data_IF_893031597331
#
_entry.id   IF_893031597331
#
_cell.length_a   1.000
_cell.length_b   1.000
_cell.length_c   1.000
_cell.angle_alpha   90.00
_cell.angle_beta   90.00
_cell.angle_gamma   90.00
#
_symmetry.space_group_name_H-M   'P 1'
#
loop_
_entity.id
_entity.type
_entity.pdbx_description
1 polymer ?
#
# COMPACT_ATOMS: atom_id res chain seq x y z
N UNK A 1 1.60 -29.06 -22.94
CA UNK A 1 0.95 -27.42 -22.94
C UNK A 1 0.65 -27.22 -21.15
N UNK A 2 1.79 -26.61 -20.69
CA UNK A 2 1.68 -26.21 -19.37
C UNK A 2 1.06 -24.72 -18.91
N UNK A 3 0.29 -24.90 -18.78
CA UNK A 3 -0.60 -23.46 -18.18
C UNK A 3 0.37 -22.58 -17.39
N UNK A 4 0.70 -21.99 -17.31
CA UNK A 4 1.87 -20.88 -16.77
C UNK A 4 0.33 -20.23 -16.16
N UNK A 5 0.81 -20.49 -14.39
CA UNK A 5 0.39 -19.93 -14.09
C UNK A 5 0.02 -18.09 -13.70
N UNK A 6 -0.69 -17.32 -14.37
CA UNK A 6 -0.38 -15.98 -14.29
C UNK A 6 -1.05 -15.67 -13.12
N UNK A 7 -0.77 -15.41 -12.38
CA UNK A 7 -1.42 -14.83 -11.21
C UNK A 7 -0.40 -13.95 -10.72
N UNK A 8 0.58 -13.48 -10.68
CA UNK A 8 1.36 -12.40 -10.03
C UNK A 8 0.24 -11.00 -9.99
N UNK A 9 -1.11 -11.17 -8.75
CA UNK A 9 -1.59 -10.03 -8.52
C UNK A 9 -1.16 -8.89 -8.55
N UNK A 10 -0.64 -8.16 -9.62
CA UNK A 10 -0.66 -6.58 -9.35
C UNK A 10 -1.86 -5.98 -8.55
N UNK A 11 -1.94 -5.43 -7.67
CA UNK A 11 -2.64 -4.22 -7.52
C UNK A 11 -2.90 -3.30 -8.68
N UNK A 12 -3.51 -3.88 -10.12
CA UNK A 12 -3.93 -3.25 -10.73
C UNK A 12 -5.50 -3.05 -10.23
N UNK A 13 -5.77 -1.67 -10.29
CA UNK A 13 -7.07 -1.17 -9.93
C UNK A 13 -7.84 -0.77 -11.52
N UNK A 14 -8.46 -2.15 -11.64
CA UNK A 14 -9.18 -1.57 -12.94
C UNK A 14 -11.08 -0.86 -12.47
N UNK A 15 -11.19 0.72 -12.82
CA UNK A 15 -12.07 1.18 -12.61
C UNK A 15 -13.46 0.68 -13.52
N UNK A 16 -14.39 0.24 -12.77
CA UNK A 16 -15.79 0.15 -12.88
C UNK A 16 -16.57 1.33 -12.42
N UNK A 17 -17.31 1.96 -12.97
CA UNK A 17 -18.10 3.24 -12.25
C UNK A 17 -19.74 2.61 -12.36
N UNK A 18 -19.90 2.78 -10.85
CA UNK A 18 -21.79 2.59 -10.74
C UNK A 18 -22.54 3.31 -9.43
N UNK A 19 -23.37 3.81 -9.63
CA UNK A 19 -23.84 5.03 -9.34
C UNK A 19 -24.59 5.24 -7.16
N UNK A 20 -24.50 5.97 -6.76
CA UNK A 20 -24.55 6.15 -5.57
C UNK A 20 -26.40 5.77 -5.10
N UNK A 21 -26.29 5.59 -3.74
CA UNK A 21 -27.94 6.04 -2.89
C UNK A 21 -27.16 6.24 -1.26
N UNK A 22 -28.00 6.98 -0.97
CA UNK A 22 -27.59 7.74 0.26
C UNK A 22 -27.96 6.64 1.88
N UNK A 23 -27.87 6.68 2.56
CA UNK A 23 -27.97 6.95 3.31
C UNK A 23 -27.79 7.22 4.76
N UNK A 24 -28.35 7.79 6.05
CA UNK A 24 -28.25 9.02 7.16
C UNK A 24 -27.18 8.16 7.96
N UNK A 25 -26.98 9.50 8.81
CA UNK A 25 -26.55 9.69 9.92
C UNK A 25 -27.05 9.15 11.28
N UNK A 26 -26.20 8.66 12.61
CA UNK A 26 -26.60 8.90 13.75
C UNK A 26 -25.19 8.43 14.58
N UNK A 27 -25.47 9.56 15.38
CA UNK A 27 -24.29 10.21 16.48
C UNK A 27 -24.46 9.81 17.85
N UNK A 28 -23.48 8.83 18.18
CA UNK A 28 -23.30 8.36 19.34
C UNK A 28 -22.23 9.13 20.28
N UNK A 29 -22.30 10.50 20.82
CA UNK A 29 -20.92 10.61 21.52
C UNK A 29 -21.20 9.89 23.09
N UNK A 30 -20.08 9.41 23.13
CA UNK A 30 -19.51 8.44 24.20
C UNK A 30 -18.60 9.38 24.80
N UNK A 31 -18.70 9.34 26.32
CA UNK A 31 -17.21 10.22 26.98
C UNK A 31 -16.09 9.47 27.44
N UNK A 32 -15.05 8.75 26.83
CA UNK A 32 -13.89 8.41 27.56
C UNK A 32 -13.33 8.73 29.27
N UNK A 33 -13.35 7.62 29.71
CA UNK A 33 -12.32 7.32 30.90
C UNK A 33 -11.33 7.78 30.49
N UNK A 34 -10.58 8.57 31.10
CA UNK A 34 -8.88 8.52 31.25
C UNK A 34 -8.49 7.96 31.77
N UNK A 35 -7.68 6.48 31.29
CA UNK A 35 -6.63 5.95 31.89
C UNK A 35 -5.35 5.98 31.48
N UNK A 36 -4.20 6.13 31.96
CA UNK A 36 -3.52 6.91 32.17
C UNK A 36 -2.00 6.48 31.15
N UNK A 37 -2.56 5.68 30.37
CA UNK A 37 -0.90 5.26 29.24
C UNK A 37 -1.06 4.98 28.15
N UNK A 38 -2.28 5.43 27.40
CA UNK A 38 -3.23 5.31 26.17
C UNK A 38 -2.50 6.47 25.09
N UNK A 39 -1.86 6.39 24.08
CA UNK A 39 -1.66 7.25 22.84
C UNK A 39 -2.94 7.50 21.79
N UNK A 40 -3.42 8.55 21.86
CA UNK A 40 -4.80 8.99 21.27
C UNK A 40 -4.27 8.60 19.95
N UNK A 41 -5.12 8.45 19.11
CA UNK A 41 -5.40 8.14 17.56
C UNK A 41 -4.00 9.04 17.10
N UNK A 42 -4.43 10.55 17.40
CA UNK A 42 -3.66 11.62 16.93
C UNK A 42 -1.84 11.62 17.44
N UNK A 43 -1.91 11.28 18.56
CA UNK A 43 -0.58 10.90 19.30
C UNK A 43 -0.10 10.03 18.53
N UNK A 44 -0.19 8.93 18.08
CA UNK A 44 0.05 7.86 17.25
C UNK A 44 0.95 8.18 16.50
N UNK A 45 -0.61 9.12 15.20
CA UNK A 45 -0.41 9.71 13.18
C UNK A 45 1.24 10.25 13.76
N UNK A 46 0.81 11.32 14.84
CA UNK A 46 2.01 12.42 14.90
C UNK A 46 3.35 11.76 14.65
N UNK A 47 3.80 10.51 15.40
CA UNK A 47 4.75 9.57 15.87
C UNK A 47 4.95 8.93 14.44
N UNK A 48 4.37 8.59 13.85
CA UNK A 48 4.41 8.17 12.82
C UNK A 48 5.02 8.64 11.40
N UNK A 49 3.94 9.70 11.47
CA UNK A 49 4.57 11.23 10.65
C UNK A 49 6.14 11.74 10.78
N UNK A 50 6.46 11.52 11.89
CA UNK A 50 7.70 12.28 12.97
C UNK A 50 8.98 11.43 12.14
N UNK A 51 8.17 9.96 12.43
CA UNK A 51 9.44 8.58 11.88
C UNK A 51 9.89 8.24 11.02
N UNK A 52 8.99 8.63 9.21
CA UNK A 52 9.06 8.71 7.96
C UNK A 52 8.98 10.14 7.31
N UNK A 53 9.50 10.84 8.69
CA UNK A 53 9.72 12.50 7.93
C UNK A 53 11.52 12.19 7.30
N UNK A 54 12.03 11.25 7.28
CA UNK A 54 12.98 10.75 6.37
C UNK A 54 12.90 11.09 4.96
N UNK A 55 13.94 11.32 3.90
CA UNK A 55 13.83 11.69 2.12
C UNK A 55 13.39 10.19 1.87
N UNK A 56 13.68 8.88 2.31
CA UNK A 56 13.30 7.71 2.37
C UNK A 56 13.57 6.44 2.89
N UNK A 57 13.07 5.34 2.75
CA UNK A 57 13.33 4.04 2.95
C UNK A 57 13.30 3.10 2.45
N UNK A 58 13.89 1.43 3.21
CA UNK A 58 13.75 0.10 2.11
C UNK A 58 13.47 -0.68 3.50
N UNK A 59 12.33 -1.35 2.83
CA UNK A 59 12.05 -3.02 3.77
C UNK A 59 12.32 -4.42 2.99
N UNK A 60 12.06 -5.08 3.54
CA UNK A 60 11.98 -6.40 2.98
C UNK A 60 10.72 -7.15 3.25
N UNK A 61 9.34 -7.35 2.18
CA UNK A 61 8.24 -7.51 2.29
C UNK A 61 8.11 -9.04 2.24
N UNK A 62 7.16 -9.52 2.74
CA UNK A 62 6.50 -10.71 2.28
C UNK A 62 4.94 -10.29 2.00
N UNK A 63 4.05 -11.11 1.24
CA UNK A 63 3.16 -10.69 1.01
C UNK A 63 1.87 -11.50 0.66
N UNK A 64 1.03 -12.22 1.12
CA UNK A 64 0.06 -13.36 0.89
C UNK A 64 -1.35 -12.90 0.24
N UNK A 65 -1.91 -13.26 -0.23
CA UNK A 65 -3.14 -12.46 -1.38
C UNK A 65 -3.53 -13.76 -1.07
N UNK A 66 -5.25 -13.77 -0.77
CA UNK A 66 -6.37 -14.52 -0.52
C UNK A 66 -7.79 -14.13 -1.70
N UNK A 67 -8.24 -15.27 -2.40
CA UNK A 67 -9.47 -15.03 -3.61
C UNK A 67 -9.71 -15.59 -2.96
N UNK A 68 -11.27 -15.35 -1.82
CA UNK A 68 -12.36 -16.23 -0.99
C UNK A 68 -12.99 -17.00 -1.99
N UNK A 69 -13.19 -16.33 -3.48
CA UNK A 69 -14.30 -16.73 -4.76
C UNK A 69 -13.55 -18.10 -5.06
N UNK A 70 -12.22 -18.27 -5.03
CA UNK A 70 -11.59 -19.14 -5.30
C UNK A 70 -10.91 -20.32 -4.87
N UNK A 71 -11.00 -20.17 -3.52
CA UNK A 71 -10.16 -20.51 -2.13
C UNK A 71 -8.73 -20.60 -2.89
N UNK A 72 -8.27 -19.87 -3.16
CA UNK A 72 -6.51 -19.38 -3.31
C UNK A 72 -5.87 -18.67 -2.63
N UNK A 73 -4.77 -19.27 -2.12
CA UNK A 73 -3.96 -18.30 -1.39
C UNK A 73 -2.31 -18.32 -2.04
N UNK A 74 -2.16 -17.01 -2.44
CA UNK A 74 -0.79 -16.64 -3.05
C UNK A 74 0.54 -15.97 -2.42
N UNK A 75 1.52 -16.40 -2.63
CA UNK A 75 2.72 -15.54 -1.58
C UNK A 75 3.71 -15.10 -2.83
N UNK A 76 3.80 -14.32 -2.00
CA UNK A 76 5.31 -13.51 -2.64
C UNK A 76 6.53 -12.70 -1.86
N UNK A 77 7.99 -12.47 -2.24
CA UNK A 77 8.46 -11.64 -1.21
C UNK A 77 9.57 -11.21 -2.02
N UNK A 78 10.31 -10.15 -1.56
CA UNK A 78 11.32 -8.95 -2.03
C UNK A 78 11.65 -8.27 -1.49
N UNK A 79 11.73 -7.45 -2.36
CA UNK A 79 12.53 -5.71 -1.55
C UNK A 79 11.27 -4.75 -1.89
N UNK A 80 11.34 -3.30 -1.06
CA UNK A 80 10.61 -2.48 -1.25
C UNK A 80 11.19 -1.43 -0.84
N UNK A 81 11.71 -0.17 -1.82
CA UNK A 81 12.38 1.34 -1.85
C UNK A 81 10.89 2.46 -1.82
N UNK A 82 11.30 3.29 -1.02
CA UNK A 82 10.15 4.32 -1.10
C UNK A 82 11.29 5.38 -0.54
N UNK A 83 10.57 6.34 -1.57
CA UNK A 83 10.99 7.70 -1.55
C UNK A 83 9.96 8.85 -1.53
N UNK A 84 10.31 10.27 -1.01
CA UNK A 84 9.45 11.09 -1.00
C UNK A 84 9.17 11.60 -2.40
N UNK A 85 7.74 12.10 -2.36
CA UNK A 85 6.93 12.27 -4.19
C UNK A 85 6.73 11.28 -4.39
N UNK A 86 6.15 10.38 -3.29
CA UNK A 86 5.42 8.92 -4.01
C UNK A 86 5.93 8.29 -5.31
N UNK A 87 7.59 8.38 -5.14
CA UNK A 87 8.31 7.20 -5.35
C UNK A 87 8.54 5.98 -4.78
N UNK A 88 8.26 4.86 -5.63
CA UNK A 88 8.49 3.44 -5.00
C UNK A 88 9.01 3.03 -6.25
N UNK A 89 9.25 1.25 -5.29
CA UNK A 89 9.97 0.05 -6.07
C UNK A 89 9.82 -0.99 -5.14
N UNK A 90 9.20 -1.66 -5.89
CA UNK A 90 9.04 -3.03 -5.76
C UNK A 90 9.51 -3.94 -6.27
N UNK A 91 10.30 -4.72 -6.00
CA UNK A 91 11.59 -5.88 -6.35
C UNK A 91 10.81 -6.95 -5.93
N UNK A 92 9.61 -7.52 -6.75
CA UNK A 92 9.36 -9.45 -6.07
C UNK A 92 10.46 -10.01 -6.35
N UNK A 93 10.84 -11.13 -5.42
CA UNK A 93 11.93 -12.35 -5.77
C UNK A 93 11.04 -13.59 -6.25
N UNK A 94 10.10 -13.81 -5.80
CA UNK A 94 9.27 -15.21 -5.74
C UNK A 94 7.59 -14.77 -5.63
N UNK A 95 7.09 -15.78 -6.13
CA UNK A 95 7.40 -16.92 -6.92
C UNK A 95 8.14 -16.87 -8.07
N UNK A 96 7.64 -15.25 -8.87
CA UNK A 96 8.26 -14.76 -10.20
C UNK A 96 8.94 -13.62 -10.11
N UNK A 97 10.03 -13.50 -11.02
CA UNK A 97 10.53 -12.02 -10.63
C UNK A 97 9.44 -11.12 -11.50
N UNK A 98 9.49 -9.70 -10.78
CA UNK A 98 8.82 -8.40 -11.29
C UNK A 98 9.09 -7.70 -10.26
N UNK A 99 9.17 -6.32 -11.21
CA UNK A 99 9.61 -4.98 -10.93
C UNK A 99 8.42 -4.07 -10.85
N UNK A 100 8.08 -3.33 -10.12
CA UNK A 100 6.89 -2.07 -9.88
C UNK A 100 8.04 -1.13 -9.91
N UNK A 101 7.41 -0.04 -10.60
CA UNK A 101 8.23 1.27 -9.89
C UNK A 101 7.34 2.36 -10.46
N UNK A 102 7.80 3.42 -9.98
CA UNK A 102 6.72 4.72 -9.91
C UNK A 102 7.30 5.69 -9.46
N UNK A 103 7.22 6.69 -10.33
CA UNK A 103 8.01 8.04 -10.09
C UNK A 103 6.99 9.02 -9.30
N UNK A 104 6.19 8.71 -9.29
CA UNK A 104 5.08 9.08 -8.79
C UNK A 104 3.68 9.59 -9.56
N UNK A 105 3.92 9.56 -10.92
CA UNK A 105 3.54 10.27 -12.49
C UNK A 105 2.81 8.69 -13.22
N UNK A 106 4.41 8.00 -13.39
CA UNK A 106 4.28 7.17 -14.35
C UNK A 106 4.22 5.51 -13.52
N UNK A 107 3.46 4.56 -14.03
CA UNK A 107 3.78 3.26 -13.37
C UNK A 107 4.31 2.63 -14.31
N UNK A 108 5.15 1.90 -13.91
CA UNK A 108 5.73 0.90 -14.67
C UNK A 108 6.28 -1.12 -14.50
N UNK A 109 5.11 -1.24 -14.67
CA UNK A 109 5.42 -2.90 -14.15
C UNK A 109 6.44 -4.03 -15.59
N UNK A 110 7.28 -4.02 -14.56
CA UNK A 110 8.27 -5.09 -15.65
C UNK A 110 8.60 -6.14 -15.10
N UNK A 111 8.15 -7.27 -16.13
CA UNK A 111 8.75 -8.74 -16.12
C UNK A 111 9.78 -9.40 -16.54
N UNK A 112 10.70 -9.44 -16.14
CA UNK A 112 12.13 -9.39 -16.75
C UNK A 112 12.19 -10.74 -17.56
N UNK A 113 11.53 -11.92 -16.99
CA UNK A 113 11.50 -13.32 -17.66
C UNK A 113 10.41 -13.64 -19.32
N UNK A 114 9.95 -12.04 -19.05
CA UNK A 114 8.71 -12.10 -20.55
C UNK A 114 8.82 -11.14 -21.18
N UNK A 115 10.68 -10.46 -20.72
CA UNK A 115 11.10 -9.24 -21.55
C UNK A 115 9.95 -8.44 -21.74
N UNK A 116 9.27 -7.84 -21.03
CA UNK A 116 8.01 -7.43 -20.97
C UNK A 116 7.87 -6.02 -19.52
N UNK A 117 7.54 -4.67 -20.49
CA UNK A 117 6.96 -3.89 -19.29
C UNK A 117 5.30 -3.27 -20.24
N UNK A 118 4.83 -2.95 -18.86
CA UNK A 118 3.42 -2.92 -18.49
C UNK A 118 3.93 -0.99 -18.26
N UNK A 119 3.28 -0.28 -19.27
CA UNK A 119 3.12 1.40 -18.56
C UNK A 119 1.86 1.62 -18.33
N UNK A 120 1.82 2.97 -17.47
CA UNK A 120 0.55 3.60 -17.20
C UNK A 120 0.50 4.74 -16.43
N UNK A 121 -0.39 5.05 -16.38
CA UNK A 121 -0.22 6.64 -15.22
C UNK A 121 -0.30 5.87 -13.63
N UNK A 122 0.55 6.35 -12.83
CA UNK A 122 0.65 5.75 -11.32
C UNK A 122 -0.99 6.29 -10.77
N UNK A 123 -1.68 5.24 -10.14
CA UNK A 123 -3.04 5.44 -9.65
C UNK A 123 -2.94 6.44 -9.31
N UNK A 124 -4.50 6.95 -8.94
CA UNK A 124 -4.52 8.57 -7.86
C UNK A 124 -4.08 8.22 -7.02
N UNK A 125 -4.26 7.35 -6.60
CA UNK A 125 -3.85 7.10 -5.13
C UNK A 125 -2.08 7.48 -4.93
N UNK A 126 -1.50 7.55 -6.24
CA UNK A 126 0.16 7.75 -5.53
C UNK A 126 0.09 9.35 -6.33
N UNK A 127 -0.93 9.52 -6.83
CA UNK A 127 -0.61 11.05 -7.66
C UNK A 127 -0.88 12.07 -6.52
N UNK A 128 -0.16 13.31 -7.14
CA UNK A 128 0.54 14.27 -6.17
C UNK A 128 2.11 13.92 -5.02
N UNK A 129 2.66 13.41 -5.24
CA UNK A 129 3.58 12.44 -4.38
C UNK A 129 3.12 11.90 -3.22
N UNK A 130 2.20 11.34 -3.34
CA UNK A 130 1.01 10.85 -2.85
C UNK A 130 1.04 9.07 -2.09
N UNK A 131 2.28 8.40 -3.26
CA UNK A 131 2.60 6.57 -3.09
C UNK A 131 2.75 6.60 -1.41
N UNK A 132 3.72 5.59 -1.02
CA UNK A 132 3.85 5.37 0.02
C UNK A 132 4.18 6.66 0.66
N UNK A 133 4.23 8.07 0.45
CA UNK A 133 4.06 9.21 1.52
C UNK A 133 2.87 9.58 1.81
N UNK A 134 2.03 8.59 2.04
CA UNK A 134 0.76 8.19 2.85
C UNK A 134 1.58 7.79 4.32
N UNK A 135 2.28 7.47 4.40
CA UNK A 135 3.34 7.20 5.61
C UNK A 135 3.85 8.78 5.96
N UNK A 136 4.30 8.97 5.65
CA UNK A 136 5.27 10.88 5.43
C UNK A 136 4.07 11.82 5.39
N UNK A 137 3.09 12.02 5.16
CA UNK A 137 1.81 12.79 4.57
C UNK A 137 0.60 12.80 5.38
N UNK A 138 0.67 12.51 6.58
CA UNK A 138 -1.12 11.97 7.13
C UNK A 138 -2.09 12.95 6.93
N UNK A 139 -1.76 13.95 6.50
CA UNK A 139 -2.88 14.62 5.71
C UNK A 139 -3.94 13.83 4.98
N UNK A 140 -3.06 13.59 3.74
CA UNK A 140 -3.71 12.78 2.80
C UNK A 140 -4.53 11.59 3.10
N UNK A 141 -3.78 10.49 4.30
CA UNK A 141 -4.59 9.88 4.85
C UNK A 141 -5.81 10.07 5.61
N UNK A 142 -5.73 11.41 6.29
CA UNK A 142 -7.34 12.20 7.55
C UNK A 142 -7.82 13.00 6.21
N UNK A 143 -7.58 13.05 4.72
CA UNK A 143 -8.24 13.97 4.10
C UNK A 143 -9.16 12.17 3.13
N UNK A 144 -9.02 10.95 2.75
CA UNK A 144 -9.22 10.33 1.55
C UNK A 144 -9.59 9.11 2.97
N UNK A 145 -9.30 8.90 4.72
CA UNK A 145 -9.89 7.71 5.24
C UNK A 145 -10.86 8.50 6.01
N UNK A 146 -11.36 7.41 6.77
CA UNK A 146 -11.42 7.87 8.65
C UNK A 146 -10.97 6.63 8.91
N UNK A 147 -10.43 6.83 10.03
CA UNK A 147 -9.44 6.60 11.13
C UNK A 147 -9.73 6.09 12.38
N UNK A 148 -9.53 4.96 12.77
CA UNK A 148 -10.15 4.79 14.26
C UNK A 148 -8.86 3.82 14.51
N UNK A 149 -8.23 4.06 15.91
CA UNK A 149 -7.21 3.26 16.54
C UNK A 149 -8.39 2.33 17.06
N UNK A 150 -7.83 0.93 16.52
CA UNK A 150 -8.44 -0.15 17.19
C UNK A 150 -7.98 -0.51 18.99
N UNK A 151 -8.37 -1.11 20.03
CA UNK A 151 -8.19 -1.31 21.28
C UNK A 151 -6.77 -2.50 21.07
N UNK A 152 -5.87 -2.02 21.85
CA UNK A 152 -4.65 -2.38 22.17
C UNK A 152 -4.61 -4.09 22.01
N UNK A 153 -4.12 -4.43 21.11
CA UNK A 153 -3.47 -5.65 20.82
C UNK A 153 -2.29 -6.61 21.86
N UNK A 154 -2.36 -7.36 22.43
CA UNK A 154 -1.48 -7.66 23.57
C UNK A 154 -0.01 -7.82 22.96
N UNK A 155 -0.39 -8.24 21.60
CA UNK A 155 1.19 -8.46 20.98
C UNK A 155 2.30 -6.80 20.67
N UNK A 156 2.31 -5.72 21.45
CA UNK A 156 2.84 -4.27 21.25
C UNK A 156 2.93 -3.63 20.23
N UNK A 157 1.53 -3.73 19.42
CA UNK A 157 1.29 -2.83 17.86
C UNK A 157 0.29 -1.84 18.55
N UNK A 158 -0.04 -0.96 18.14
CA UNK A 158 -1.01 0.03 17.32
C UNK A 158 -1.87 -0.40 16.33
N UNK A 159 -2.81 -0.51 16.10
CA UNK A 159 -3.74 -1.25 15.12
C UNK A 159 -4.41 0.23 14.53
N UNK A 160 -4.23 0.57 13.59
CA UNK A 160 -5.49 1.85 13.09
C UNK A 160 -5.78 0.75 11.86
N UNK A 161 -7.16 1.32 11.68
CA UNK A 161 -8.11 0.89 11.06
C UNK A 161 -8.84 1.94 10.13
N UNK A 162 -8.41 2.13 8.34
CA UNK A 162 -8.70 2.81 7.64
C UNK A 162 -9.95 2.44 6.88
N UNK A 163 -11.07 3.41 7.02
CA UNK A 163 -11.97 2.91 5.58
C UNK A 163 -12.30 4.24 5.05
N UNK A 164 -12.01 3.92 3.46
CA UNK A 164 -11.94 5.08 2.50
C UNK A 164 -13.59 6.03 2.85
N UNK A 165 -12.87 7.01 2.58
CA UNK A 165 -14.66 8.02 2.53
C UNK A 165 -15.12 8.03 1.29
N UNK A 166 -14.68 7.62 0.14
CA UNK A 166 -14.97 7.85 -0.76
C UNK A 166 -15.36 5.71 -1.26
N UNK A 167 -16.20 6.12 -2.66
CA UNK A 167 -15.95 4.08 -2.63
C UNK A 167 -15.18 4.66 -3.98
N UNK A 168 -14.04 4.89 -4.83
CA UNK A 168 -13.58 5.32 -5.69
C UNK A 168 -12.74 4.25 -5.86
N UNK A 169 -12.22 3.40 -4.75
CA UNK A 169 -11.03 2.45 -4.85
C UNK A 169 -11.91 0.81 -4.65
N UNK A 170 -11.54 0.04 -5.21
CA UNK A 170 -11.78 -1.58 -4.80
C UNK A 170 -11.60 -1.42 -3.26
N UNK A 171 -10.50 -1.20 -2.60
CA UNK A 171 -10.60 -1.49 -1.52
C UNK A 171 -11.49 -0.84 -0.26
N UNK A 172 -12.05 -1.83 1.00
CA UNK A 172 -13.33 -1.07 1.49
C UNK A 172 -12.49 -1.00 2.94
N UNK A 173 -11.26 -1.85 3.16
CA UNK A 173 -10.68 -1.85 4.81
C UNK A 173 -9.42 -1.47 4.77
N UNK A 174 -8.42 -0.68 5.31
CA UNK A 174 -7.41 -1.07 5.73
C UNK A 174 -7.23 -0.97 7.19
N UNK A 175 -6.39 -2.08 7.54
CA UNK A 175 -5.70 -1.91 8.98
C UNK A 175 -4.04 -2.41 8.56
N UNK A 176 -3.29 -1.40 9.69
CA UNK A 176 -2.02 -1.06 9.98
C UNK A 176 -1.91 -1.39 10.92
N UNK A 177 -0.53 -1.99 11.37
CA UNK A 177 0.17 -2.65 12.62
C UNK A 177 1.27 -1.62 12.50
N UNK A 178 1.29 -0.69 14.00
CA UNK A 178 2.27 -0.15 13.98
C UNK A 178 2.71 -0.39 15.25
N UNK A 179 4.27 -0.34 15.61
CA UNK A 179 5.19 -0.72 16.35
C UNK A 179 5.21 -0.02 17.33
N UNK A 180 5.03 -0.48 18.63
CA UNK A 180 4.71 0.58 19.69
C UNK A 180 6.42 1.06 19.96
N UNK A 181 7.42 0.20 19.78
CA UNK A 181 8.85 0.51 19.63
C UNK A 181 9.01 1.34 19.32
N UNK A 182 9.21 1.38 17.89
CA UNK A 182 9.74 1.84 16.88
C UNK A 182 9.20 3.08 16.36
N UNK A 183 7.50 3.11 16.16
CA UNK A 183 6.57 3.61 15.23
C UNK A 183 6.56 2.88 13.75
N UNK A 184 7.66 1.81 13.28
CA UNK A 184 7.38 1.33 12.02
C UNK A 184 6.32 0.89 11.58
N UNK A 185 5.42 0.90 10.22
CA UNK A 185 4.51 -0.12 9.78
C UNK A 185 4.99 -0.97 9.44
N UNK A 186 4.75 -2.10 10.14
CA UNK A 186 5.18 -3.59 10.16
C UNK A 186 4.51 -4.60 9.56
N UNK A 187 2.96 -4.14 9.76
CA UNK A 187 1.90 -4.74 8.57
C UNK A 187 0.72 -4.21 8.34
N UNK A 188 0.36 -4.38 7.14
CA UNK A 188 -0.64 -3.40 6.54
C UNK A 188 -1.25 -5.09 5.59
N UNK A 189 -2.76 -5.11 6.24
CA UNK A 189 -3.81 -5.93 5.58
C UNK A 189 -4.93 -4.87 5.15
N UNK A 190 -5.14 -5.10 3.43
CA UNK A 190 -6.41 -4.35 3.25
C UNK A 190 -7.38 -6.14 2.62
N UNK A 191 -8.77 -5.35 2.30
CA UNK A 191 -9.85 -6.02 2.06
C UNK A 191 -10.60 -5.33 1.11
N UNK A 192 -10.86 -5.97 -0.24
CA UNK A 192 -11.52 -5.52 -1.56
C UNK A 192 -12.96 -5.56 -1.36
N UNK A 193 -14.06 -5.03 -2.41
CA UNK A 193 -15.12 -5.29 -2.30
C UNK A 193 -15.74 -6.60 -2.21
N UNK A 194 -15.01 -7.79 -2.95
CA UNK A 194 -15.21 -9.21 -3.03
C UNK A 194 -14.79 -10.24 -1.81
N UNK A 195 -14.04 -9.24 -0.53
CA UNK A 195 -14.08 -10.19 -0.23
C UNK A 195 -12.78 -10.17 -0.01
N UNK A 196 -11.95 -10.46 -0.93
CA UNK A 196 -9.80 -11.02 -0.91
C UNK A 196 -9.53 -9.93 0.46
N UNK A 197 -8.70 -10.41 0.54
CA UNK A 197 -7.33 -10.15 1.72
C UNK A 197 -6.01 -10.22 0.78
N UNK A 198 -5.44 -9.27 1.03
CA UNK A 198 -4.22 -8.55 0.63
C UNK A 198 -3.51 -8.86 2.06
N UNK A 199 -2.21 -9.35 2.82
CA UNK A 199 -1.63 -9.11 3.75
C UNK A 199 -0.57 -8.71 3.18
N UNK A 200 0.45 -7.82 3.76
CA UNK A 200 2.00 -7.44 3.65
C UNK A 200 2.33 -7.16 4.62
N UNK A 201 3.84 -7.76 4.94
CA UNK A 201 4.61 -7.96 6.44
C UNK A 201 5.65 -7.23 5.94
N UNK A 202 6.27 -6.59 6.10
CA UNK A 202 7.70 -5.31 6.45
C UNK A 202 8.70 -5.67 7.53
N UNK A 203 10.03 -6.42 7.38
CA UNK A 203 10.67 -6.73 7.75
C UNK A 203 12.32 -6.04 7.68
N UNK A 204 13.01 -6.01 8.50
CA UNK A 204 14.37 -4.85 7.84
C UNK A 204 14.33 -3.87 7.39
N UNK A 205 13.23 -2.90 8.06
CA UNK A 205 13.00 -1.57 7.98
C UNK A 205 14.45 -0.89 8.08
N UNK A 206 14.84 -0.01 7.11
CA UNK A 206 15.51 0.87 7.23
C UNK A 206 15.46 2.02 6.40
N UNK A 207 15.43 3.37 7.66
CA UNK A 207 15.43 4.65 7.06
C UNK A 207 16.32 4.94 6.75
N UNK A 208 16.49 5.53 5.45
CA UNK A 208 17.55 6.46 4.78
C UNK A 208 17.24 7.58 4.10
N UNK A 209 17.99 8.55 4.21
CA UNK A 209 18.00 9.74 3.91
C UNK A 209 18.08 9.62 2.16
N UNK A 210 19.06 9.07 1.91
CA UNK A 210 19.53 9.52 0.29
C UNK A 210 19.23 8.07 -0.44
N UNK A 211 18.04 7.98 -1.31
CA UNK A 211 17.72 6.60 -2.25
C UNK A 211 18.43 7.49 -3.37
N UNK A 212 18.91 6.96 -4.64
CA UNK A 212 19.51 7.38 -5.74
C UNK A 212 18.00 7.66 -6.94
N UNK A 213 17.83 8.84 -7.79
CA UNK A 213 16.46 8.83 -8.19
C UNK A 213 16.40 7.91 -8.96
N UNK A 214 17.10 7.05 -9.84
CA UNK A 214 17.07 6.56 -10.40
C UNK A 214 16.54 4.83 -10.45
N UNK A 215 16.58 4.70 -9.25
CA UNK A 215 15.86 3.43 -8.86
C UNK A 215 14.45 3.72 -8.95
N UNK A 216 13.98 5.21 -9.10
CA UNK A 216 12.35 5.21 -9.36
C UNK A 216 12.36 5.79 -10.92
N UNK A 217 12.78 5.49 -11.81
CA UNK A 217 12.82 5.37 -13.13
C UNK A 217 13.31 4.09 -13.98
N UNK A 218 13.04 4.18 -15.06
CA UNK A 218 12.88 2.81 -16.03
C UNK A 218 12.82 3.31 -17.45
N UNK A 219 13.97 2.69 -18.06
CA UNK A 219 14.34 2.70 -19.92
C UNK A 219 13.64 1.67 -20.30
N UNK A 220 13.33 1.59 -21.43
CA UNK A 220 13.09 0.58 -22.26
C UNK A 220 13.76 0.37 -22.87
N UNK A 221 14.47 -0.68 -23.10
CA UNK A 221 15.34 -1.27 -23.75
C UNK A 221 15.05 -1.74 -24.81
N UNK A 222 15.76 -1.84 -26.58
CA UNK A 222 15.47 -2.00 -27.80
C UNK A 222 15.25 -3.60 -27.10
N UNK A 223 13.83 -4.01 -27.65
CA UNK A 223 13.33 -5.81 -27.95
C UNK A 223 12.31 -6.40 -27.13
N UNK A 224 11.74 -4.97 -26.09
CA UNK A 224 11.50 -4.95 -25.26
C UNK A 224 9.68 -4.99 -25.64
N UNK A 225 9.25 -5.83 -25.15
CA UNK A 225 7.38 -6.19 -25.85
C UNK A 225 7.19 -5.06 -24.32
N UNK A 226 6.39 -3.76 -25.24
CA UNK A 226 5.47 -2.45 -24.35
C UNK A 226 4.25 -2.52 -24.52
N UNK A 227 3.41 -2.69 -23.03
CA UNK A 227 1.86 -2.74 -23.13
C UNK A 227 1.69 -1.35 -22.08
N UNK A 228 0.83 -0.91 -22.51
CA UNK A 228 0.27 0.44 -22.54
C UNK A 228 -1.30 0.15 -21.36
N UNK A 229 -1.60 0.30 -20.12
CA UNK A 229 -2.29 0.28 -19.07
C UNK A 229 -3.69 0.98 -19.39
N UNK A 230 -3.52 2.02 -19.69
CA UNK A 230 -4.35 3.96 -20.19
C UNK A 230 -5.19 3.16 -21.62
N UNK A 231 -4.69 2.18 -22.10
CA UNK A 231 -5.59 1.86 -23.71
C UNK A 231 -6.59 1.03 -24.09
N UNK A 232 -7.26 0.48 -22.77
CA UNK A 232 -8.52 -0.58 -22.58
C UNK A 232 -9.26 0.30 -22.28
#
# INVERSE_FOLDING_TARGET
MRFKRILCLVFIFLFFGGQATLATNLSSKTASVLDGSHLSLDEVLKKVEKHYSVSGFTANFSQTSSIQAMEITDSASGRAFFKRSGKMRWEYETPDRQIIITDGKTLWVFRPEDNQVMIGKAPSFFEGGKGFSFLSDMKVIREKFNMTLEKETKEGFFVLKLLPKEKAYDIVEIHLWISKNTFDVVRILTFNSYGDETRIVFSNIQLKQDLDDSLFSFEVSEGMEVLHLDEQ
#
